data_IF_917789566546
#
_entry.id   IF_917789566546
#
_cell.length_a   1.000
_cell.length_b   1.000
_cell.length_c   1.000
_cell.angle_alpha   90.00
_cell.angle_beta   90.00
_cell.angle_gamma   90.00
#
_symmetry.space_group_name_H-M   'P 1'
#
loop_
_entity.id
_entity.type
_entity.pdbx_description
1 polymer ?
#
# COMPACT_ATOMS: atom_id res chain seq x y z
N UNK A 1 -0.70 1.10 19.36
CA UNK A 1 0.79 1.07 19.79
C UNK A 1 1.55 0.76 19.31
N UNK A 2 1.65 0.09 17.94
CA UNK A 2 2.68 -0.31 16.54
C UNK A 2 3.10 0.97 15.78
N UNK A 3 2.25 2.27 15.82
CA UNK A 3 2.73 3.07 15.02
C UNK A 3 3.73 4.86 15.80
N UNK A 4 2.89 5.11 16.68
CA UNK A 4 3.65 5.58 17.91
C UNK A 4 4.88 5.40 18.59
N UNK A 5 5.42 3.75 18.55
CA UNK A 5 6.45 3.38 18.93
C UNK A 5 7.45 3.55 17.74
N UNK A 6 7.13 3.28 15.93
CA UNK A 6 8.05 3.28 15.18
C UNK A 6 8.95 4.94 14.68
N UNK A 7 7.82 6.03 15.70
CA UNK A 7 7.88 7.30 15.54
C UNK A 7 9.07 7.50 16.59
N UNK A 8 9.10 7.01 17.67
CA UNK A 8 10.15 7.61 19.06
C UNK A 8 11.58 6.59 18.64
N UNK A 9 11.88 5.79 18.03
CA UNK A 9 13.11 5.40 17.89
C UNK A 9 13.53 6.23 16.73
N UNK A 10 12.83 7.26 15.98
CA UNK A 10 13.99 7.99 14.99
C UNK A 10 14.60 8.91 15.22
N UNK A 11 14.62 9.35 16.56
CA UNK A 11 15.33 10.81 16.81
C UNK A 11 15.00 12.08 16.28
N UNK A 12 14.20 11.85 15.66
CA UNK A 12 13.93 13.26 14.91
C UNK A 12 12.82 13.52 15.42
N UNK A 13 12.71 14.90 16.23
CA UNK A 13 11.69 15.75 16.66
C UNK A 13 10.67 15.77 16.13
N UNK A 14 9.82 15.17 15.04
CA UNK A 14 8.62 15.34 14.60
C UNK A 14 7.38 14.51 15.99
N UNK A 15 7.59 15.30 16.45
CA UNK A 15 5.77 15.15 17.47
C UNK A 15 4.99 14.63 16.66
N UNK A 16 4.49 13.46 16.39
CA UNK A 16 3.60 12.80 15.94
C UNK A 16 2.82 13.58 16.09
N UNK A 17 2.29 13.87 14.93
CA UNK A 17 0.95 15.60 14.93
C UNK A 17 0.34 14.14 14.20
N UNK A 18 -0.91 14.76 14.93
CA UNK A 18 -2.67 14.42 14.34
C UNK A 18 -2.42 14.42 12.63
N UNK A 19 -2.25 15.64 12.12
CA UNK A 19 -1.70 16.11 10.85
C UNK A 19 -0.96 14.95 10.13
N UNK A 20 0.49 14.50 10.24
CA UNK A 20 1.17 13.48 9.80
C UNK A 20 0.01 12.12 9.47
N UNK A 21 -0.55 11.61 10.44
CA UNK A 21 -1.05 10.49 10.91
C UNK A 21 -2.63 10.61 9.73
N UNK A 22 -3.23 11.81 9.66
CA UNK A 22 -3.90 12.06 8.94
C UNK A 22 -3.92 12.13 7.41
N UNK A 23 -2.81 12.93 6.67
CA UNK A 23 -2.17 12.51 6.01
C UNK A 23 -2.49 11.60 5.22
N UNK A 24 -1.20 10.40 6.19
CA UNK A 24 -0.87 8.97 5.42
C UNK A 24 -2.24 7.99 5.26
N UNK A 25 -3.48 8.93 6.23
CA UNK A 25 -4.85 7.58 6.21
C UNK A 25 -5.41 8.34 4.84
N UNK A 26 -5.08 10.15 4.46
CA UNK A 26 -5.75 10.54 3.06
C UNK A 26 -5.10 9.52 1.99
N UNK A 27 -3.80 9.81 1.94
CA UNK A 27 -3.04 9.44 0.77
C UNK A 27 -3.56 7.40 0.65
N UNK A 28 -3.57 6.73 1.58
CA UNK A 28 -3.78 5.52 1.47
C UNK A 28 -4.94 5.36 0.22
N UNK A 29 -6.15 5.73 1.32
CA UNK A 29 -7.50 6.16 0.90
C UNK A 29 -7.59 6.20 -0.76
N UNK A 30 -7.05 7.22 -1.10
CA UNK A 30 -6.86 7.85 -2.67
C UNK A 30 -6.16 7.14 -3.43
N UNK A 31 -5.08 6.11 -3.04
CA UNK A 31 -4.71 5.41 -3.67
C UNK A 31 -5.63 3.69 -4.13
N UNK A 32 -6.12 3.60 -2.93
CA UNK A 32 -7.35 2.26 -2.80
C UNK A 32 -8.56 2.90 -3.61
N UNK A 33 -9.37 3.65 -3.09
CA UNK A 33 -10.10 4.38 -3.95
C UNK A 33 -10.11 3.82 -5.23
N UNK A 34 -9.40 3.90 -6.54
CA UNK A 34 -9.43 3.78 -7.48
C UNK A 34 -9.99 2.02 -7.94
N UNK A 35 -8.56 1.55 -6.96
CA UNK A 35 -8.62 -0.38 -6.76
C UNK A 35 -9.55 -0.65 -6.40
N UNK A 36 -10.47 -0.97 -5.48
CA UNK A 36 -11.81 -0.53 -5.28
C UNK A 36 -12.65 -0.46 -6.40
N UNK A 37 -12.65 0.32 -7.23
CA UNK A 37 -14.01 0.51 -8.17
C UNK A 37 -13.41 -0.43 -9.15
N UNK A 38 -12.36 -0.69 -9.68
CA UNK A 38 -11.75 -1.11 -10.45
C UNK A 38 -11.78 -2.98 -10.40
N UNK A 39 -11.61 -2.95 -9.14
CA UNK A 39 -11.28 -4.87 -9.15
C UNK A 39 -12.86 -5.56 -8.43
N UNK A 40 -13.38 -4.60 -7.81
CA UNK A 40 -14.90 -4.71 -7.80
C UNK A 40 -15.94 -4.48 -8.76
N UNK A 41 -15.50 -3.79 -9.84
CA UNK A 41 -16.79 -3.71 -10.40
C UNK A 41 -17.84 -2.52 -10.19
N UNK A 42 -17.55 -1.48 -9.20
CA UNK A 42 -18.51 -0.75 -9.06
C UNK A 42 -17.69 0.76 -10.63
N UNK A 43 -19.59 0.98 -10.42
CA UNK A 43 -19.50 2.05 -11.84
C UNK A 43 -20.63 3.19 -11.54
N UNK A 44 -19.68 4.17 -12.41
CA UNK A 44 -20.76 5.48 -11.82
C UNK A 44 -21.53 5.99 -12.59
N UNK A 45 -22.48 4.66 -13.08
CA UNK A 45 -23.69 5.30 -14.02
C UNK A 45 -24.75 5.36 -12.92
N UNK A 46 -25.85 6.44 -13.83
CA UNK A 46 -26.83 7.24 -13.21
C UNK A 46 -27.71 6.35 -12.97
N UNK A 47 -28.27 4.80 -13.65
CA UNK A 47 -28.99 4.26 -14.22
C UNK A 47 -29.65 3.59 -12.74
N UNK A 48 -31.01 3.37 -12.35
CA UNK A 48 -31.41 2.56 -11.62
C UNK A 48 -30.90 1.29 -11.08
N UNK A 49 -30.88 0.24 -11.99
CA UNK A 49 -29.94 -0.89 -11.85
C UNK A 49 -28.70 -1.06 -11.07
N UNK A 50 -28.05 -0.31 -12.25
CA UNK A 50 -26.07 0.07 -11.69
C UNK A 50 -26.27 1.15 -9.70
N UNK A 51 -27.24 2.10 -9.80
CA UNK A 51 -27.25 2.03 -8.33
C UNK A 51 -27.70 0.62 -6.99
N UNK A 52 -28.93 0.03 -7.56
CA UNK A 52 -28.99 -0.92 -6.81
C UNK A 52 -27.44 -2.34 -6.81
N UNK A 53 -27.28 -2.44 -7.69
CA UNK A 53 -26.29 -3.56 -8.16
C UNK A 53 -24.97 -2.91 -7.33
N UNK A 54 -24.65 -1.61 -7.17
CA UNK A 54 -23.26 -1.17 -6.85
C UNK A 54 -23.55 -1.56 -5.04
N UNK A 55 -25.03 -1.01 -4.26
CA UNK A 55 -25.77 -1.15 -3.19
C UNK A 55 -25.22 -2.38 -2.48
N UNK A 56 -25.96 -3.27 -3.11
CA UNK A 56 -25.75 -5.04 -3.16
C UNK A 56 -24.30 -5.27 -3.11
N UNK A 57 -23.74 -4.67 -4.19
CA UNK A 57 -22.42 -5.46 -3.80
C UNK A 57 -21.48 -4.57 -2.88
N UNK A 58 -21.79 -3.38 -2.22
CA UNK A 58 -21.36 -3.12 -1.20
C UNK A 58 -21.59 -3.91 0.02
N UNK A 59 -22.80 -3.80 0.21
CA UNK A 59 -23.45 -4.74 1.39
C UNK A 59 -22.99 -6.31 1.21
N UNK A 60 -22.86 -6.82 -0.01
CA UNK A 60 -22.26 -8.32 0.10
C UNK A 60 -20.49 -8.66 0.46
N UNK A 61 -20.03 -7.10 -0.13
CA UNK A 61 -18.28 -7.53 0.22
C UNK A 61 -17.91 -7.34 1.79
N UNK A 62 -18.85 -6.22 2.45
CA UNK A 62 -18.61 -5.91 3.77
C UNK A 62 -19.37 -6.75 4.76
N UNK A 63 -19.84 -7.82 4.38
CA UNK A 63 -20.32 -9.14 5.39
C UNK A 63 -19.46 -10.36 4.74
N UNK A 64 -19.22 -10.58 6.17
CA UNK A 64 -17.83 -11.32 7.12
C UNK A 64 -16.49 -10.80 5.89
N UNK A 65 -16.40 -9.46 5.77
CA UNK A 65 -15.41 -9.33 5.39
C UNK A 65 -14.54 -9.62 3.87
N UNK A 66 -15.86 -10.34 2.80
CA UNK A 66 -15.48 -11.01 1.89
C UNK A 66 -14.82 -10.27 0.63
N UNK A 67 -14.40 -9.16 0.67
CA UNK A 67 -13.40 -8.07 0.17
C UNK A 67 -12.17 -8.90 0.41
N UNK A 68 -11.90 -9.27 1.51
CA UNK A 68 -10.73 -9.76 1.99
C UNK A 68 -10.05 -10.93 0.98
N UNK A 69 -11.17 -12.18 0.90
CA UNK A 69 -11.18 -13.16 -0.08
C UNK A 69 -10.14 -13.02 -1.30
N UNK A 70 -9.75 -14.47 -2.14
CA UNK A 70 -9.17 -14.19 -3.20
C UNK A 70 -10.00 -13.70 -4.18
N UNK A 71 -11.38 -14.76 -4.05
CA UNK A 71 -12.76 -15.04 -5.06
C UNK A 71 -13.63 -14.79 -4.19
N UNK A 72 -14.00 -13.73 -3.91
CA UNK A 72 -15.31 -13.46 -2.77
C UNK A 72 -16.93 -14.20 -3.18
N UNK A 73 -16.95 -14.59 -4.37
CA UNK A 73 -17.44 -15.21 -4.63
C UNK A 73 -19.39 -14.59 -4.88
N UNK A 74 -19.13 -13.49 -4.84
CA UNK A 74 -20.23 -12.16 -5.18
C UNK A 74 -21.40 -13.04 -6.19
N UNK A 75 -20.74 -13.62 -7.12
CA UNK A 75 -21.68 -14.20 -8.65
C UNK A 75 -22.38 -15.67 -8.18
N UNK A 76 -21.49 -16.42 -7.20
CA UNK A 76 -21.71 -17.58 -7.10
C UNK A 76 -23.27 -18.05 -6.23
N UNK A 77 -23.71 -19.18 -6.29
CA UNK A 77 -24.99 -19.37 -5.22
C UNK A 77 -24.57 -19.64 -3.96
N UNK A 78 -26.02 -19.36 -3.19
CA UNK A 78 -25.61 -18.98 -1.54
C UNK A 78 -24.89 -20.79 -1.22
N UNK A 79 -24.23 -20.75 -0.48
CA UNK A 79 -23.27 -21.99 0.38
C UNK A 79 -21.70 -21.91 -0.62
N UNK A 80 -21.49 -22.01 -1.75
CA UNK A 80 -19.96 -21.76 -2.22
C UNK A 80 -19.15 -21.26 -0.87
N UNK A 81 -18.30 -21.82 -0.33
CA UNK A 81 -17.22 -21.02 0.06
C UNK A 81 -16.54 -19.86 -0.23
N UNK A 82 -16.46 -18.55 0.34
CA UNK A 82 -15.11 -17.93 -0.09
C UNK A 82 -13.97 -18.85 -0.01
N UNK A 83 -12.86 -18.68 -1.16
CA UNK A 83 -11.35 -19.49 -0.80
C UNK A 83 -10.51 -18.14 -0.64
N UNK A 84 -9.40 -18.24 0.21
CA UNK A 84 -8.13 -17.77 0.33
C UNK A 84 -8.15 -16.39 0.83
N UNK A 85 -9.20 -16.25 1.97
CA UNK A 85 -9.00 -15.25 2.82
C UNK A 85 -7.75 -14.44 2.59
N UNK A 86 -7.24 -13.15 2.71
CA UNK A 86 -6.32 -11.75 2.46
C UNK A 86 -5.43 -12.67 1.63
N UNK A 87 -6.11 -12.77 0.61
CA UNK A 87 -5.41 -13.06 -0.58
C UNK A 87 -5.85 -12.29 -1.78
N UNK A 88 -7.00 -11.50 -1.81
CA UNK A 88 -7.12 -10.39 -2.70
C UNK A 88 -6.27 -9.90 -3.22
N UNK A 89 -6.31 -9.46 -4.48
CA UNK A 89 -5.17 -8.98 -5.49
C UNK A 89 -5.06 -7.47 -5.01
N UNK A 90 -6.16 -6.81 -4.72
CA UNK A 90 -6.70 -5.23 -4.04
C UNK A 90 -4.96 -5.40 -2.81
N UNK A 91 -4.75 -6.19 -2.04
CA UNK A 91 -4.18 -5.92 -0.91
C UNK A 91 -2.55 -5.67 -1.34
N UNK A 92 -1.89 -6.97 -1.90
CA UNK A 92 -1.02 -6.78 -2.82
C UNK A 92 -0.85 -5.04 -3.52
N UNK A 93 -1.63 -5.13 -4.53
CA UNK A 93 -2.01 -3.28 -5.29
C UNK A 93 -1.80 -1.96 -4.51
N UNK A 94 -2.39 -2.08 -2.83
CA UNK A 94 -2.45 -1.20 -2.43
C UNK A 94 -0.97 -0.72 -1.31
N UNK A 95 -0.27 -2.32 -1.49
CA UNK A 95 0.71 -2.18 -0.57
C UNK A 95 1.84 -1.52 -1.72
N UNK A 96 1.54 -1.72 -2.92
CA UNK A 96 2.10 -1.56 -3.99
C UNK A 96 2.43 0.28 -4.10
N UNK A 97 0.87 0.87 -4.03
CA UNK A 97 0.75 1.97 -4.65
C UNK A 97 1.07 3.20 -3.67
N UNK A 98 0.85 2.24 -2.32
CA UNK A 98 1.56 3.93 -1.32
C UNK A 98 2.06 3.16 -0.65
N UNK A 99 3.15 2.32 -0.41
CA UNK A 99 4.72 2.35 0.13
C UNK A 99 5.74 1.84 -0.57
N UNK A 100 5.57 1.16 -1.89
CA UNK A 100 6.69 0.67 -2.73
C UNK A 100 6.71 0.96 -3.84
N UNK A 101 6.23 1.99 -4.66
CA UNK A 101 5.73 2.75 -6.28
C UNK A 101 7.32 2.98 -6.57
N UNK A 102 8.02 2.90 -5.97
CA UNK A 102 9.14 3.46 -6.99
C UNK A 102 10.37 3.11 -5.38
N UNK A 103 11.55 3.55 -6.04
CA UNK A 103 12.82 3.20 -4.62
C UNK A 103 13.35 4.49 -4.22
N UNK A 104 12.35 5.51 -3.59
CA UNK A 104 12.08 6.77 -3.25
C UNK A 104 10.89 6.56 -2.27
N UNK A 105 10.73 5.54 -2.43
CA UNK A 105 8.95 5.56 -1.46
C UNK A 105 9.63 4.74 0.32
N UNK A 106 8.84 5.31 1.08
CA UNK A 106 8.70 4.69 2.11
C UNK A 106 9.49 3.31 2.92
N UNK A 107 8.58 2.52 1.90
CA UNK A 107 9.13 0.87 1.79
C UNK A 107 10.19 0.33 2.02
N UNK A 108 11.02 1.01 0.85
CA UNK A 108 12.38 1.28 0.47
C UNK A 108 13.62 1.63 1.31
N UNK A 109 13.18 3.51 1.73
CA UNK A 109 13.90 3.82 2.06
C UNK A 109 14.03 3.56 3.78
N UNK A 110 12.95 3.16 4.25
CA UNK A 110 12.43 2.72 5.77
C UNK A 110 12.47 1.15 5.95
N UNK A 111 13.47 0.27 5.16
CA UNK A 111 13.36 -1.06 5.21
C UNK A 111 12.96 -1.47 6.51
N UNK A 112 13.75 -1.17 7.72
CA UNK A 112 13.62 -1.72 8.86
C UNK A 112 12.00 -1.86 9.35
N UNK A 113 11.17 -1.16 9.08
CA UNK A 113 9.87 -1.48 9.86
C UNK A 113 9.04 -2.41 8.69
N UNK A 114 9.20 -2.56 7.59
CA UNK A 114 8.57 -3.61 6.54
C UNK A 114 9.60 -4.84 5.89
N UNK A 115 10.48 -4.80 7.12
CA UNK A 115 11.42 -6.54 6.48
C UNK A 115 11.16 -6.93 7.75
N UNK A 116 11.19 -8.51 7.91
CA UNK A 116 11.06 -9.37 6.63
C UNK A 116 9.85 -9.45 6.24
N UNK A 117 8.98 -9.17 6.95
CA UNK A 117 7.26 -8.88 6.09
C UNK A 117 6.34 -8.05 6.81
N UNK A 118 5.48 -7.55 6.22
CA UNK A 118 4.54 -6.65 5.95
C UNK A 118 4.25 -6.90 7.17
N UNK A 119 3.68 -5.76 8.01
CA UNK A 119 3.18 -6.40 9.50
C UNK A 119 1.29 -6.20 9.83
N UNK A 120 1.39 -6.71 10.67
CA UNK A 120 -0.03 -7.48 11.27
C UNK A 120 -1.04 -5.89 11.05
N UNK A 121 -0.39 -4.63 11.47
CA UNK A 121 -0.94 -3.94 11.54
C UNK A 121 -1.27 -2.93 10.18
N UNK A 122 -0.06 -3.06 9.15
CA UNK A 122 -0.27 -2.65 8.02
C UNK A 122 -1.59 -3.20 6.87
N UNK A 123 -1.30 -4.49 7.37
CA UNK A 123 -2.84 -5.51 6.76
C UNK A 123 -3.93 -4.84 7.32
N UNK A 124 -4.06 -4.66 8.22
CA UNK A 124 -5.27 -4.10 9.18
C UNK A 124 -5.52 -3.05 8.41
N UNK A 125 -4.64 -1.96 8.17
CA UNK A 125 -4.76 -0.83 7.56
C UNK A 125 -5.21 -0.62 6.64
N UNK A 126 -4.89 -1.49 5.69
CA UNK A 126 -5.23 -1.34 3.86
C UNK A 126 -6.63 -2.14 3.95
N UNK A 127 -7.10 -3.13 5.06
CA UNK A 127 -8.06 -3.62 4.87
C UNK A 127 -9.19 -2.81 5.54
N UNK A 128 -8.85 -1.70 6.43
CA UNK A 128 -9.81 -0.88 6.39
C UNK A 128 -9.84 0.28 5.67
N UNK A 129 -8.68 0.83 4.71
CA UNK A 129 -9.03 1.65 3.68
C UNK A 129 -9.77 0.99 2.84
N UNK A 130 -9.89 -0.45 2.48
CA UNK A 130 -10.61 -1.17 1.49
C UNK A 130 -12.33 -0.92 1.86
N UNK A 131 -12.78 -1.09 3.28
CA UNK A 131 -13.71 -1.16 3.52
C UNK A 131 -14.16 0.15 3.69
N UNK A 132 -13.28 1.08 3.90
CA UNK A 132 -13.95 2.84 4.02
C UNK A 132 -13.95 2.96 2.65
N UNK A 133 -13.65 2.69 1.50
CA UNK A 133 -14.02 2.59 -0.34
C UNK A 133 -14.55 2.03 -0.38
N UNK A 134 -15.18 0.77 0.16
CA UNK A 134 -16.61 -0.16 -0.42
C UNK A 134 -17.67 0.84 0.37
N UNK A 135 -17.42 1.36 1.70
CA UNK A 135 -18.65 2.25 2.32
C UNK A 135 -18.95 3.11 1.23
N UNK A 136 -18.37 3.88 0.73
CA UNK A 136 -18.33 5.02 -0.04
C UNK A 136 -19.31 4.56 -1.09
N UNK A 137 -20.20 3.35 -1.83
CA UNK A 137 -20.79 2.90 -2.68
C UNK A 137 -21.96 2.25 -1.87
N UNK A 138 -22.13 2.14 -0.63
CA UNK A 138 -23.62 2.08 0.20
C UNK A 138 -24.35 2.33 0.16
N UNK A 139 -24.99 3.42 -0.58
CA UNK A 139 -25.99 3.71 -1.09
C UNK A 139 -26.27 3.50 -2.52
N UNK A 140 -25.43 2.56 -3.03
CA UNK A 140 -25.31 2.57 -4.69
C UNK A 140 -25.04 3.28 -5.66
N UNK A 141 -24.85 5.12 -4.93
CA UNK A 141 -24.06 5.50 -5.80
C UNK A 141 -22.90 6.39 -4.70
N UNK A 142 -21.67 6.16 -5.72
CA UNK A 142 -20.03 7.10 -4.50
C UNK A 142 -20.75 8.37 -3.48
N UNK A 143 -20.50 8.50 -2.83
CA UNK A 143 -20.56 9.64 -1.36
C UNK A 143 -18.84 9.38 -1.20
N UNK A 144 -18.73 10.62 -0.83
CA UNK A 144 -17.49 10.94 0.18
C UNK A 144 -17.43 10.76 1.70
N UNK A 145 -17.23 8.90 1.71
CA UNK A 145 -16.91 9.10 3.14
C UNK A 145 -15.62 9.50 3.48
N UNK A 146 -15.67 9.50 4.53
CA UNK A 146 -14.35 10.48 5.23
C UNK A 146 -14.04 9.19 5.91
N UNK A 147 -12.06 9.49 5.78
CA UNK A 147 -11.40 8.27 6.62
C UNK A 147 -10.98 8.87 7.71
N UNK A 148 -11.79 9.10 9.05
CA UNK A 148 -11.42 9.75 10.33
C UNK A 148 -11.18 8.99 11.41
N UNK A 149 -10.43 8.67 12.02
CA UNK A 149 -10.27 8.41 13.40
C UNK A 149 -11.56 7.88 14.00
N UNK A 150 -12.28 8.89 14.28
CA UNK A 150 -13.52 8.38 15.05
C UNK A 150 -14.19 7.09 14.57
N UNK A 151 -13.93 7.24 13.45
CA UNK A 151 -15.01 6.19 12.63
C UNK A 151 -14.64 4.96 12.24
N UNK A 152 -13.81 5.00 11.75
CA UNK A 152 -12.87 3.84 11.30
C UNK A 152 -11.87 3.27 12.08
N UNK A 153 -11.30 4.02 13.34
CA UNK A 153 -10.38 3.07 14.38
C UNK A 153 -10.82 1.83 15.00
N UNK A 154 -12.78 2.02 15.00
CA UNK A 154 -13.25 0.77 15.50
C UNK A 154 -12.98 -0.62 14.48
N UNK A 155 -12.94 -0.36 12.98
CA UNK A 155 -13.19 -0.77 12.03
C UNK A 155 -11.55 -1.96 11.83
N UNK A 156 -10.92 -1.06 12.18
CA UNK A 156 -8.91 -1.00 11.94
C UNK A 156 -8.81 -2.15 13.13
N UNK A 157 -9.09 -1.83 14.38
CA UNK A 157 -9.22 -2.71 15.35
C UNK A 157 -9.73 -3.91 15.39
N UNK A 158 -10.86 -4.31 14.99
CA UNK A 158 -11.41 -5.18 14.53
C UNK A 158 -10.74 -6.32 13.44
N UNK A 159 -10.50 -5.62 12.62
CA UNK A 159 -9.42 -6.14 11.36
C UNK A 159 -8.09 -6.57 12.19
N UNK A 160 -7.37 -6.05 12.77
CA UNK A 160 -6.16 -6.13 13.20
C UNK A 160 -6.58 -7.64 14.31
N UNK A 161 -7.43 -7.68 14.98
CA UNK A 161 -7.91 -8.72 16.20
C UNK A 161 -8.19 -9.91 15.29
N UNK A 162 -8.84 -9.87 14.22
CA UNK A 162 -9.31 -10.86 13.08
C UNK A 162 -7.63 -11.72 12.75
N UNK A 163 -7.01 -10.78 12.51
CA UNK A 163 -5.62 -11.54 11.75
C UNK A 163 -4.86 -11.44 12.63
N UNK A 164 -4.37 -11.55 14.26
CA UNK A 164 -4.12 -11.95 14.96
C UNK A 164 -4.84 -13.14 15.71
N UNK A 165 -6.07 -13.12 16.07
CA UNK A 165 -6.63 -14.66 16.22
C UNK A 165 -6.50 -15.53 14.69
N UNK A 166 -6.29 -15.25 13.76
CA UNK A 166 -6.19 -15.90 12.35
C UNK A 166 -4.99 -16.80 12.67
N UNK A 167 -3.64 -15.70 13.41
CA UNK A 167 -2.58 -16.35 13.58
C UNK A 167 -2.58 -16.94 14.75
N UNK A 168 -3.12 -16.63 15.92
CA UNK A 168 -3.25 -17.40 17.29
C UNK A 168 -3.69 -19.02 16.73
N UNK A 169 -4.85 -19.13 15.91
CA UNK A 169 -5.40 -20.52 15.74
C UNK A 169 -4.77 -21.88 16.01
N UNK A 170 -3.62 -21.78 14.75
CA UNK A 170 -2.52 -23.16 15.12
C UNK A 170 -1.58 -22.69 14.36
N UNK A 171 -0.91 -23.19 14.39
CA UNK A 171 0.82 -23.71 13.82
C UNK A 171 1.17 -23.36 12.32
N UNK A 172 -0.35 -24.14 11.41
CA UNK A 172 -0.21 -23.75 10.18
C UNK A 172 -1.23 -22.19 9.79
N UNK A 173 -1.75 -22.54 10.44
CA UNK A 173 -2.46 -20.94 10.03
C UNK A 173 -1.56 -19.64 10.45
N UNK A 174 -0.86 -19.78 11.70
CA UNK A 174 0.85 -18.51 11.80
C UNK A 174 1.02 -18.81 10.36
N UNK A 175 1.56 -20.22 10.09
CA UNK A 175 3.17 -20.32 9.33
C UNK A 175 2.51 -20.04 7.87
N UNK A 176 0.82 -19.83 7.45
CA UNK A 176 0.18 -19.55 6.48
C UNK A 176 0.51 -17.98 6.41
N UNK A 177 0.09 -17.68 7.50
CA UNK A 177 -0.58 -16.03 7.36
C UNK A 177 1.20 -14.99 7.28
N UNK A 178 2.41 -15.62 7.77
CA UNK A 178 4.10 -15.27 8.15
C UNK A 178 4.08 -15.44 6.68
N UNK A 179 3.99 -16.62 5.65
CA UNK A 179 4.45 -17.01 4.50
C UNK A 179 3.66 -15.74 3.47
N UNK A 180 2.23 -15.46 3.62
CA UNK A 180 1.83 -14.81 3.03
C UNK A 180 2.44 -13.12 3.23
N UNK A 181 2.64 -12.32 4.69
CA UNK A 181 3.34 -11.59 4.57
C UNK A 181 4.74 -11.81 4.04
N UNK A 182 5.14 -12.09 4.25
CA UNK A 182 6.82 -12.80 3.80
C UNK A 182 6.74 -12.13 2.01
N UNK A 183 5.92 -12.83 1.53
CA UNK A 183 5.58 -12.74 -0.04
C UNK A 183 5.16 -11.21 0.13
N UNK A 184 4.32 -10.61 0.19
CA UNK A 184 3.46 -9.68 0.43
C UNK A 184 4.70 -8.43 0.05
N UNK A 185 5.25 -8.64 0.75
CA UNK A 185 6.90 -7.79 1.05
C UNK A 185 7.80 -8.07 -0.20
N UNK A 186 8.05 -9.14 0.03
CA UNK A 186 8.94 -9.73 -1.26
C UNK A 186 8.13 -8.63 -2.40
N UNK A 187 7.10 -9.45 -3.40
CA UNK A 187 6.59 -8.36 -4.24
C UNK A 187 6.41 -7.07 -4.72
N UNK A 188 6.08 -6.71 -2.93
CA UNK A 188 6.69 -4.97 -2.96
C UNK A 188 7.55 -4.50 -3.54
N UNK A 189 8.87 -5.36 -3.38
CA UNK A 189 10.28 -4.83 -3.36
C UNK A 189 10.62 -5.30 -4.56
N UNK A 190 10.32 -6.05 -5.41
CA UNK A 190 10.34 -6.49 -6.98
C UNK A 190 9.33 -4.99 -7.70
N UNK A 191 8.51 -5.10 -7.25
CA UNK A 191 7.06 -3.90 -7.52
C UNK A 191 8.00 -2.30 -7.97
N UNK A 192 8.86 -1.98 -6.47
CA UNK A 192 9.58 -0.77 -6.55
C UNK A 192 10.83 -0.46 -7.69
N UNK A 193 11.18 -1.84 -8.37
CA UNK A 193 12.15 -1.53 -9.10
C UNK A 193 13.49 -1.92 -7.92
N UNK A 194 13.62 -1.85 -6.84
CA UNK A 194 14.41 -1.94 -5.78
C UNK A 194 15.63 -2.99 -5.57
N UNK A 195 14.96 -4.10 -6.61
CA UNK A 195 15.76 -5.35 -7.27
C UNK A 195 16.85 -5.44 -8.26
N UNK A 196 16.13 -4.37 -9.41
CA UNK A 196 17.21 -3.74 -10.00
C UNK A 196 18.52 -3.23 -9.99
N UNK A 197 19.57 -3.67 -9.55
CA UNK A 197 21.49 -3.00 -9.68
C UNK A 197 21.10 -1.50 -9.33
N UNK A 198 22.09 -1.45 -8.63
CA UNK A 198 22.81 -0.10 -8.21
C UNK A 198 22.86 0.51 -9.38
N UNK A 199 22.33 1.49 -9.68
CA UNK A 199 22.25 2.95 -10.98
C UNK A 199 23.76 3.25 -10.53
N UNK A 200 24.87 2.67 -10.32
CA UNK A 200 25.85 3.17 -10.54
C UNK A 200 25.94 4.67 -11.30
N UNK A 201 25.80 5.82 -10.89
CA UNK A 201 25.71 7.11 -11.68
C UNK A 201 27.31 7.25 -12.16
N UNK A 202 26.83 6.46 -13.49
CA UNK A 202 28.35 6.78 -14.39
C UNK A 202 28.62 8.75 -14.26
N UNK A 203 29.15 9.13 -13.26
CA UNK A 203 29.60 10.31 -13.54
C UNK A 203 31.18 10.64 -14.25
N UNK A 204 31.55 11.62 -14.40
CA UNK A 204 32.84 11.88 -14.87
C UNK A 204 34.25 11.39 -14.00
N UNK A 205 34.43 10.50 -15.03
CA UNK A 205 35.66 9.62 -14.31
C UNK A 205 36.74 10.68 -13.59
N UNK A 206 37.63 10.71 -12.77
CA UNK A 206 38.68 11.36 -12.67
C UNK A 206 39.35 11.18 -14.18
N UNK A 207 39.72 10.57 -15.18
CA UNK A 207 40.66 10.22 -16.07
C UNK A 207 39.61 11.38 -17.58
N UNK A 208 38.52 11.61 -17.44
CA UNK A 208 37.68 12.76 -17.77
C UNK A 208 37.81 13.85 -17.38
N UNK A 209 37.92 14.28 -15.63
CA UNK A 209 38.60 15.28 -15.43
C UNK A 209 39.83 15.47 -15.88
N UNK A 210 40.84 14.92 -15.43
CA UNK A 210 42.04 15.15 -15.96
C UNK A 210 42.15 14.96 -17.30
N UNK A 211 41.60 14.71 -18.24
CA UNK A 211 41.86 14.99 -19.45
C UNK A 211 41.35 16.56 -20.24
N UNK A 212 40.56 16.98 -19.47
CA UNK A 212 39.51 17.91 -19.32
C UNK A 212 40.20 19.58 -18.97
N UNK A 213 41.33 19.02 -17.74
CA UNK A 213 41.92 20.20 -17.63
C UNK A 213 43.23 20.59 -18.46
N UNK A 214 43.75 19.02 -19.01
CA UNK A 214 44.67 18.95 -19.85
C UNK A 214 44.34 19.84 -20.88
N UNK A 215 43.15 19.29 -21.29
CA UNK A 215 42.94 20.44 -22.99
C UNK A 215 42.59 21.83 -22.46
N UNK A 216 42.64 22.23 -21.69
CA UNK A 216 42.37 23.70 -21.09
C UNK A 216 43.71 24.24 -20.64
N UNK A 217 44.41 23.49 -20.46
CA UNK A 217 45.49 24.29 -19.92
C UNK A 217 46.13 24.25 -21.61
N UNK A 218 46.02 23.04 -22.45
CA UNK A 218 47.17 23.45 -23.56
C UNK A 218 46.55 24.42 -24.56
N UNK A 219 44.86 24.89 -24.22
CA UNK A 219 44.42 26.14 -24.80
C UNK A 219 44.67 27.48 -24.64
N UNK A 220 45.13 27.17 -23.45
CA UNK A 220 45.32 28.81 -22.88
C UNK A 220 46.75 29.23 -22.88
N UNK A 221 47.75 28.51 -23.63
CA UNK A 221 49.06 28.82 -23.91
C UNK A 221 49.28 29.44 -25.51
N UNK A 222 47.91 29.28 -26.14
CA UNK A 222 47.92 30.05 -28.21
C UNK A 222 47.43 30.99 -27.64
N UNK A 223 46.83 31.97 -26.98
CA UNK A 223 45.87 33.19 -26.57
C UNK A 223 47.17 34.97 -26.40
N UNK A 224 48.14 34.28 -25.69
CA UNK A 224 49.79 35.81 -25.77
C UNK A 224 50.52 35.66 -26.44
N UNK A 225 50.31 35.61 -27.81
CA UNK A 225 51.21 36.13 -29.16
C UNK A 225 50.14 36.66 -29.86
N UNK A 226 49.65 38.12 -29.40
CA UNK A 226 49.20 38.60 -30.33
C UNK A 226 49.62 40.30 -30.37
#
# INVERSE_FOLDING_TARGET
VCWGEACKTLDVNYAADRGVIKILRGELKSKVRPLVESLYGFNGSSAKKAIRENRDKAAALTSDSLFAYKDPALDRPQGADAEGIYRHPIIQKAINATWFMNRSDEGILYKEYFSPAISIGMMALILTAVQCCIDEWGTGKRSGVSFYENEYKPVYLSHKANLLAFDDLCDDAHSLLLKLRKKLYKEARFHSGAEDTERTAVTLSHDALTRALQQAMDAGDDDDDA
#
